data_IF_097667416611
#
_entry.id   IF_097667416611
#
_cell.length_a   1.000
_cell.length_b   1.000
_cell.length_c   1.000
_cell.angle_alpha   90.00
_cell.angle_beta   90.00
_cell.angle_gamma   90.00
#
_symmetry.space_group_name_H-M   'P 1'
#
loop_
_entity.id
_entity.type
_entity.pdbx_description
1 polymer ?
#
# COMPACT_ATOMS: atom_id res chain seq x y z
N UNK A 1 -31.23 -5.61 -17.45
CA UNK A 1 -29.64 -5.66 -16.66
C UNK A 1 -29.41 -5.38 -15.21
N UNK A 2 -29.87 -5.93 -14.73
CA UNK A 2 -29.64 -4.98 -13.28
C UNK A 2 -27.95 -5.58 -12.98
N UNK A 3 -26.78 -4.64 -13.23
CA UNK A 3 -25.26 -5.03 -12.89
C UNK A 3 -25.41 -4.66 -11.28
N UNK A 4 -24.85 -6.10 -10.97
CA UNK A 4 -24.47 -6.08 -9.71
C UNK A 4 -23.50 -4.82 -9.25
N UNK A 5 -23.68 -3.97 -8.83
CA UNK A 5 -23.01 -3.14 -8.00
C UNK A 5 -21.93 -3.68 -6.95
N UNK A 6 -20.77 -4.14 -7.80
CA UNK A 6 -19.20 -4.73 -6.53
C UNK A 6 -19.20 -3.88 -6.05
N UNK A 7 -18.94 -3.95 -4.67
CA UNK A 7 -18.30 -3.12 -3.72
C UNK A 7 -17.37 -3.60 -2.82
N UNK A 8 -16.06 -2.46 -3.24
CA UNK A 8 -14.88 -3.03 -2.40
C UNK A 8 -14.40 -1.75 -1.11
N UNK A 9 -14.38 -2.49 0.00
CA UNK A 9 -13.32 -1.19 1.10
C UNK A 9 -11.61 -1.48 1.07
N UNK A 10 -10.92 -0.48 1.03
CA UNK A 10 -9.56 -0.01 1.02
C UNK A 10 -9.14 0.31 1.90
N UNK A 11 -7.63 0.14 2.56
CA UNK A 11 -7.28 0.56 3.52
C UNK A 11 -5.53 0.60 2.88
N UNK A 12 -5.12 1.36 3.26
CA UNK A 12 -3.69 1.80 2.92
C UNK A 12 -2.72 2.52 4.40
N UNK A 13 -1.42 1.59 4.56
CA UNK A 13 -0.21 1.98 5.14
C UNK A 13 0.48 2.52 4.32
N UNK A 14 0.94 4.04 5.10
CA UNK A 14 1.96 5.07 4.73
C UNK A 14 3.38 4.85 5.40
N UNK A 15 4.45 5.10 5.16
CA UNK A 15 5.77 5.19 5.59
C UNK A 15 6.17 6.90 5.45
N UNK A 16 6.85 7.04 6.24
CA UNK A 16 7.87 8.50 5.79
C UNK A 16 8.93 8.58 5.45
N UNK A 17 9.07 9.67 4.19
CA UNK A 17 10.18 10.08 3.01
C UNK A 17 10.46 11.39 3.27
N UNK A 18 11.81 11.92 3.02
CA UNK A 18 11.85 13.07 3.08
C UNK A 18 13.13 13.45 4.51
N UNK A 19 13.80 14.10 4.42
CA UNK A 19 14.52 14.41 5.74
C UNK A 19 14.30 14.13 7.34
N UNK A 20 12.77 14.59 7.24
CA UNK A 20 12.24 14.19 8.74
C UNK A 20 11.15 13.16 8.73
N UNK A 21 11.34 12.78 7.46
CA UNK A 21 9.90 11.67 7.37
C UNK A 21 8.35 12.36 7.54
N UNK A 22 8.68 13.58 6.58
CA UNK A 22 7.35 14.62 6.52
C UNK A 22 6.73 14.39 5.31
N UNK A 23 7.22 13.43 4.66
CA UNK A 23 6.25 13.34 3.07
C UNK A 23 5.87 11.85 3.45
N UNK A 24 4.80 11.11 2.76
CA UNK A 24 4.14 10.03 3.27
C UNK A 24 3.69 8.98 1.97
N UNK A 25 4.43 7.93 1.74
CA UNK A 25 4.51 7.12 0.50
C UNK A 25 3.95 5.65 1.53
N UNK A 26 3.22 5.52 0.38
CA UNK A 26 2.68 3.68 0.14
C UNK A 26 3.61 2.87 0.32
N UNK A 27 3.21 1.75 1.10
CA UNK A 27 3.81 0.74 2.16
C UNK A 27 3.28 -0.83 2.08
N UNK A 28 1.63 -0.27 2.15
CA UNK A 28 0.94 -1.63 1.96
C UNK A 28 -0.91 -1.11 1.88
N UNK A 29 -1.20 -2.15 0.68
CA UNK A 29 -2.36 -1.87 0.35
C UNK A 29 -3.19 -2.69 0.90
N UNK A 30 -4.58 -3.21 1.34
CA UNK A 30 -5.42 -4.23 1.77
C UNK A 30 -6.78 -3.42 1.19
N UNK A 31 -7.55 -4.47 0.39
CA UNK A 31 -8.55 -4.54 -0.59
C UNK A 31 -9.33 -5.65 0.18
N UNK A 32 -10.82 -5.52 0.82
CA UNK A 32 -11.49 -6.32 0.91
C UNK A 32 -13.12 -6.20 0.52
N UNK A 33 -13.47 -7.68 -0.10
CA UNK A 33 -15.02 -7.39 -0.83
C UNK A 33 -15.87 -7.08 -0.07
N UNK A 34 -17.43 -7.22 -0.40
CA UNK A 34 -18.20 -6.95 0.40
C UNK A 34 -19.00 -7.81 1.50
N UNK A 35 -18.63 -8.91 1.27
CA UNK A 35 -18.34 -10.27 2.48
C UNK A 35 -17.46 -10.17 2.95
N UNK A 36 -16.56 -9.02 3.62
CA UNK A 36 -15.44 -9.34 4.24
C UNK A 36 -14.00 -9.98 3.79
N UNK A 37 -14.11 -10.45 2.92
CA UNK A 37 -13.21 -11.24 2.23
C UNK A 37 -11.78 -10.25 1.78
N UNK A 38 -10.69 -10.79 2.39
CA UNK A 38 -9.03 -10.02 1.52
C UNK A 38 -9.35 -10.31 0.14
N UNK A 39 -9.52 -9.67 -0.88
CA UNK A 39 -9.34 -9.75 -2.22
C UNK A 39 -7.86 -9.18 -2.40
N UNK A 40 -7.24 -8.43 -2.00
CA UNK A 40 -6.00 -7.94 -2.48
C UNK A 40 -5.44 -7.48 -1.06
N UNK A 41 -4.04 -8.07 -0.81
CA UNK A 41 -3.09 -7.62 0.46
C UNK A 41 -1.62 -7.91 0.06
N UNK A 42 -0.90 -6.19 0.03
CA UNK A 42 0.42 -6.47 -0.85
C UNK A 42 1.40 -5.57 0.25
N UNK A 43 2.68 -5.56 0.53
CA UNK A 43 3.39 -4.91 0.56
C UNK A 43 4.17 -3.91 -0.85
N UNK A 44 4.09 -2.79 -0.55
CA UNK A 44 4.68 -1.96 -2.19
C UNK A 44 5.79 -1.55 -1.55
N UNK A 45 7.21 -1.67 -2.29
CA UNK A 45 8.37 -1.07 -2.40
C UNK A 45 8.14 0.25 -2.51
N UNK A 46 8.73 1.14 -1.26
CA UNK A 46 8.54 2.46 -1.52
C UNK A 46 10.02 3.08 -2.96
N UNK A 47 9.51 3.97 -3.75
CA UNK A 47 10.66 5.05 -4.34
C UNK A 47 11.18 5.72 -4.05
N UNK A 48 11.33 5.57 -2.61
CA UNK A 48 12.54 6.92 -2.24
C UNK A 48 12.74 5.93 -0.66
N UNK A 49 13.76 6.23 -0.66
CA UNK A 49 14.53 6.01 1.21
C UNK A 49 13.11 6.46 2.39
N UNK A 50 13.23 4.98 2.46
CA UNK A 50 12.35 5.81 4.29
C UNK A 50 13.37 6.10 5.42
N UNK A 51 12.81 6.74 5.66
CA UNK A 51 13.01 7.48 7.06
C UNK A 51 12.34 7.67 8.35
N UNK A 52 11.19 7.08 8.08
CA UNK A 52 10.03 6.97 9.21
C UNK A 52 9.23 6.13 8.59
N UNK A 53 9.69 4.69 9.70
CA UNK A 53 8.44 3.83 8.94
C UNK A 53 6.99 3.91 10.11
N UNK A 54 7.44 4.99 10.65
CA UNK A 54 5.82 4.72 11.63
C UNK A 54 4.94 3.61 12.10
N UNK A 55 6.11 2.23 12.30
CA UNK A 55 5.93 1.18 12.34
C UNK A 55 4.34 1.06 13.98
N UNK A 56 4.29 1.85 15.04
CA UNK A 56 3.51 2.10 16.11
C UNK A 56 1.91 2.61 15.47
N UNK A 57 1.71 3.10 14.57
CA UNK A 57 0.72 3.11 13.58
C UNK A 57 0.47 2.09 12.23
N UNK A 58 1.07 2.16 11.64
CA UNK A 58 1.48 1.52 10.39
C UNK A 58 1.72 0.10 10.65
N UNK A 59 2.40 -0.18 11.36
CA UNK A 59 3.05 -1.82 11.27
C UNK A 59 4.29 -2.50 10.49
N UNK A 60 4.34 -1.01 9.67
CA UNK A 60 5.29 -1.62 8.54
C UNK A 60 6.58 -1.69 8.91
N UNK A 61 7.47 -2.73 9.24
CA UNK A 61 8.83 -2.94 9.11
C UNK A 61 9.74 -2.89 7.55
N UNK A 62 10.92 -2.63 8.23
CA UNK A 62 12.40 -2.71 6.92
C UNK A 62 11.70 -3.67 6.08
N UNK A 63 11.87 -5.37 7.05
CA UNK A 63 11.87 -5.98 6.33
C UNK A 63 10.10 -6.69 5.05
N UNK A 64 9.46 -5.83 5.80
CA UNK A 64 8.01 -6.12 4.76
C UNK A 64 8.01 -5.49 3.70
N UNK A 65 8.81 -4.69 3.21
CA UNK A 65 9.02 -3.26 2.21
C UNK A 65 9.93 -3.99 1.13
N UNK A 66 10.73 -4.60 1.29
CA UNK A 66 12.05 -5.19 1.32
C UNK A 66 12.08 -5.67 -0.67
N UNK A 67 11.18 -7.07 -0.34
CA UNK A 67 10.54 -7.41 -1.47
C UNK A 67 9.36 -6.99 -1.75
N UNK A 68 8.55 -5.67 -1.26
CA UNK A 68 6.89 -5.69 -1.69
C UNK A 68 7.40 -5.40 -3.57
N UNK A 69 6.04 -5.26 -3.50
CA UNK A 69 5.64 -5.52 -4.91
C UNK A 69 6.35 -3.88 -5.83
N UNK A 70 6.79 -3.78 -6.99
CA UNK A 70 7.00 -2.76 -6.83
C UNK A 70 6.28 -1.73 -7.52
N UNK A 71 6.76 -0.20 -7.35
CA UNK A 71 5.67 0.50 -7.57
C UNK A 71 5.34 0.52 -9.18
N UNK A 72 3.81 0.52 -9.62
CA UNK A 72 3.77 0.54 -10.58
C UNK A 72 4.46 0.70 -11.96
N UNK A 73 4.37 -0.71 -12.67
CA UNK A 73 4.98 -0.40 -14.43
C UNK A 73 5.06 0.70 -14.83
N UNK A 74 6.07 1.39 -14.66
CA UNK A 74 5.86 2.61 -15.66
C UNK A 74 5.78 2.90 -17.05
N UNK A 75 5.52 1.41 -17.48
CA UNK A 75 5.02 0.78 -18.70
C UNK A 75 3.45 0.47 -19.22
N UNK A 76 2.80 0.07 -18.51
CA UNK A 76 1.33 -0.29 -18.14
C UNK A 76 0.09 0.70 -18.28
N UNK A 77 0.74 1.97 -18.81
CA UNK A 77 0.11 3.64 -19.17
C UNK A 77 -0.09 3.66 -20.99
N UNK A 78 0.13 1.98 -21.78
CA UNK A 78 -0.79 2.53 -22.95
C UNK A 78 -1.49 1.04 -23.25
#
# INVERSE_FOLDING_TARGET
NSGSRSTVAIDCEMVGVGPDGEDSILARVSIVNQFGKCIYDRYVKPTEKVTDYRTAVSGIRPEDIKDGDPPFPSTLWL
#
